data_IF_352255753661
#
_entry.id   IF_352255753661
#
_cell.length_a   1.000
_cell.length_b   1.000
_cell.length_c   1.000
_cell.angle_alpha   90.00
_cell.angle_beta   90.00
_cell.angle_gamma   90.00
#
_symmetry.space_group_name_H-M   'P 1'
#
loop_
_entity.id
_entity.type
_entity.pdbx_description
1 polymer ?
#
# COMPACT_ATOMS: atom_id res chain seq x y z
N UNK A 1 10.60 -18.56 22.68
CA UNK A 1 10.89 -18.44 21.51
C UNK A 1 10.42 -16.65 21.11
N UNK A 2 10.99 -16.17 20.53
CA UNK A 2 10.57 -14.80 20.40
C UNK A 2 9.15 -15.05 19.55
N UNK A 3 8.07 -14.24 19.89
CA UNK A 3 7.20 -14.58 19.24
C UNK A 3 7.38 -13.95 17.79
N UNK A 4 6.85 -14.34 16.73
CA UNK A 4 6.35 -13.53 15.39
C UNK A 4 5.68 -12.47 15.61
N UNK A 5 6.19 -11.69 15.36
CA UNK A 5 5.88 -9.67 15.40
C UNK A 5 4.41 -10.23 14.41
N UNK A 6 3.27 -10.68 15.48
CA UNK A 6 2.19 -10.64 14.30
C UNK A 6 2.09 -9.28 13.71
N UNK A 7 1.92 -9.09 12.41
CA UNK A 7 1.32 -8.14 12.25
C UNK A 7 0.03 -8.07 12.34
N UNK A 8 -0.39 -6.76 12.75
CA UNK A 8 -1.57 -6.14 13.46
C UNK A 8 -2.67 -7.06 12.35
N UNK A 9 -3.62 -7.12 12.77
CA UNK A 9 -4.68 -7.19 11.76
C UNK A 9 -5.37 -6.20 10.61
N UNK A 10 -5.06 -4.79 11.24
CA UNK A 10 -5.23 -3.82 10.38
C UNK A 10 -4.03 -3.60 9.19
N UNK A 11 -3.02 -4.03 9.48
CA UNK A 11 -1.73 -4.06 8.55
C UNK A 11 -2.12 -4.88 7.28
N UNK A 12 -2.66 -6.05 7.72
CA UNK A 12 -2.77 -7.11 6.88
C UNK A 12 -4.13 -6.80 6.18
N UNK A 13 -5.34 -6.21 6.71
CA UNK A 13 -6.43 -5.64 5.76
C UNK A 13 -6.09 -4.42 5.08
N UNK A 14 -5.41 -3.54 5.48
CA UNK A 14 -4.40 -2.49 4.61
C UNK A 14 -3.84 -3.23 3.32
N UNK A 15 -3.04 -4.19 3.50
CA UNK A 15 -2.71 -4.21 2.48
C UNK A 15 -3.16 -5.18 1.53
N UNK A 16 -4.10 -6.27 1.91
CA UNK A 16 -5.49 -6.53 1.11
C UNK A 16 -6.44 -5.69 0.20
N UNK A 17 -6.92 -4.65 0.80
CA UNK A 17 -7.23 -3.57 0.35
C UNK A 17 -6.27 -2.55 -0.63
N UNK A 18 -5.05 -2.32 -0.53
CA UNK A 18 -3.90 -1.72 -1.27
C UNK A 18 -3.51 -2.70 -2.87
N UNK A 19 -3.85 -3.95 -2.15
CA UNK A 19 -3.60 -4.82 -3.58
C UNK A 19 -4.79 -4.79 -4.58
N UNK A 20 -6.36 -4.76 -4.00
CA UNK A 20 -7.37 -4.29 -4.80
C UNK A 20 -7.80 -3.10 -5.51
N UNK A 21 -7.25 -2.46 -4.69
CA UNK A 21 -6.97 -0.94 -5.47
C UNK A 21 -6.16 -1.06 -6.75
N UNK A 22 -4.92 -1.73 -6.70
CA UNK A 22 -3.88 -1.69 -7.56
C UNK A 22 -4.78 -2.88 -8.60
N UNK A 23 -5.44 -3.80 -8.23
CA UNK A 23 -5.82 -4.46 -9.40
C UNK A 23 -6.47 -3.60 -10.10
N UNK A 24 -7.87 -2.98 -9.31
CA UNK A 24 -8.81 -2.42 -10.15
C UNK A 24 -8.24 -1.30 -11.07
N UNK A 25 -7.05 -0.74 -10.43
CA UNK A 25 -6.57 0.71 -11.49
C UNK A 25 -5.74 -0.45 -12.47
N UNK A 26 -4.94 -1.08 -12.58
CA UNK A 26 -3.86 -1.83 -13.34
C UNK A 26 -4.26 -3.07 -13.92
N UNK A 27 -5.89 -3.19 -13.74
CA UNK A 27 -6.27 -4.33 -14.08
C UNK A 27 -5.85 -5.67 -13.58
N UNK A 28 -6.04 -7.15 -13.79
CA UNK A 28 -5.61 -8.44 -13.01
C UNK A 28 -4.37 -8.84 -13.14
N UNK A 29 -3.91 -8.25 -13.38
CA UNK A 29 -2.04 -8.27 -14.50
C UNK A 29 -1.66 -9.25 -13.47
N UNK A 30 -1.07 -10.44 -13.68
CA UNK A 30 -0.51 -11.43 -12.98
C UNK A 30 0.79 -10.56 -12.16
N UNK A 31 1.28 -9.94 -12.68
CA UNK A 31 2.29 -8.32 -11.94
C UNK A 31 1.43 -8.48 -10.69
N UNK A 32 0.31 -7.43 -10.20
CA UNK A 32 0.15 -7.19 -9.13
C UNK A 32 -0.30 -8.55 -7.89
N UNK A 33 -0.31 -9.19 -8.51
CA UNK A 33 -0.79 -10.79 -7.67
C UNK A 33 0.37 -10.93 -7.24
N UNK A 34 1.56 -10.90 -7.97
CA UNK A 34 2.99 -11.25 -7.36
C UNK A 34 3.83 -10.13 -7.15
N UNK A 35 3.13 -9.32 -7.05
CA UNK A 35 4.01 -7.84 -6.06
C UNK A 35 4.22 -7.88 -4.88
N UNK A 36 5.22 -8.58 -4.01
CA UNK A 36 6.10 -8.49 -3.08
C UNK A 36 5.70 -7.63 -1.99
N UNK A 37 4.81 -7.36 -1.34
CA UNK A 37 4.77 -6.42 -0.01
C UNK A 37 6.06 -5.57 0.20
N UNK A 38 6.98 -6.17 0.34
CA UNK A 38 8.30 -5.43 0.97
C UNK A 38 9.12 -5.09 -0.33
N UNK A 39 8.43 -4.96 -1.93
CA UNK A 39 9.29 -4.73 -3.19
C UNK A 39 8.80 -3.12 -3.30
N UNK A 40 9.75 -2.50 -3.83
CA UNK A 40 9.46 -1.02 -4.17
C UNK A 40 7.88 -1.04 -5.35
N UNK A 41 7.21 -0.56 -5.32
CA UNK A 41 6.09 -0.48 -5.97
C UNK A 41 6.43 -0.36 -7.37
N UNK A 42 7.52 1.00 -7.78
CA UNK A 42 8.88 0.97 -9.03
C UNK A 42 8.96 -0.15 -9.72
N UNK A 43 10.13 -0.52 -8.74
CA UNK A 43 11.03 -1.80 -9.03
C UNK A 43 10.02 -2.63 -9.54
N UNK A 44 8.54 -3.00 -9.33
CA UNK A 44 7.80 -3.63 -9.64
C UNK A 44 7.31 -2.98 -10.99
N UNK A 45 7.01 -2.23 -11.20
CA UNK A 45 6.37 -1.72 -12.36
C UNK A 45 5.68 -0.91 -12.62
N UNK A 46 5.06 -0.43 -10.89
CA UNK A 46 4.13 0.77 -10.69
C UNK A 46 4.57 1.87 -11.46
N UNK A 47 3.63 2.33 -12.34
CA UNK A 47 4.48 3.93 -12.84
C UNK A 47 4.10 5.07 -12.09
N UNK A 48 5.35 6.02 -12.38
CA UNK A 48 4.38 7.61 -11.36
C UNK A 48 3.56 7.78 -11.53
N UNK A 49 2.77 7.74 -12.09
CA UNK A 49 0.99 8.36 -12.70
C UNK A 49 0.57 7.38 -12.21
N UNK A 50 0.95 5.65 -11.99
CA UNK A 50 -0.48 4.87 -11.10
C UNK A 50 -0.22 4.70 -9.51
N UNK A 51 1.14 5.23 -9.17
CA UNK A 51 1.43 5.37 -7.66
C UNK A 51 0.39 6.80 -7.62
N UNK A 52 0.61 7.85 -8.10
CA UNK A 52 -0.30 8.77 -7.52
C UNK A 52 -1.43 8.70 -8.03
N UNK A 53 -2.16 7.36 -8.82
CA UNK A 53 -3.51 7.62 -9.06
C UNK A 53 -3.49 6.69 -7.69
N UNK A 54 -2.74 5.22 -7.20
CA UNK A 54 -3.00 4.68 -6.16
C UNK A 54 -3.20 5.70 -4.60
N UNK A 55 -2.40 6.61 -4.84
CA UNK A 55 -2.36 7.49 -3.54
C UNK A 55 -3.62 8.17 -3.25
N UNK A 56 -3.99 8.66 -3.78
CA UNK A 56 -5.39 9.62 -4.10
C UNK A 56 -6.56 8.38 -4.00
N UNK A 57 -6.20 7.29 -4.52
CA UNK A 57 -7.47 6.01 -4.59
C UNK A 57 -7.58 5.59 -2.87
N UNK A 58 -6.60 5.60 -2.05
CA UNK A 58 -6.34 5.18 -0.87
C UNK A 58 -6.94 6.54 0.15
N UNK A 59 -6.53 7.39 -0.28
CA UNK A 59 -7.27 8.48 0.54
C UNK A 59 -8.60 8.62 0.83
N UNK A 60 -9.28 8.36 -0.86
CA UNK A 60 -10.82 7.99 -1.01
C UNK A 60 -11.36 6.52 -0.12
N UNK A 61 -10.40 5.61 -0.12
CA UNK A 61 -11.03 4.32 0.43
C UNK A 61 -10.98 3.96 1.76
N UNK A 62 -9.92 4.96 2.47
CA UNK A 62 -9.60 4.71 3.90
C UNK A 62 -9.70 6.45 4.83
N UNK A 63 -10.44 7.03 3.89
CA UNK A 63 -11.35 8.02 4.13
C UNK A 63 -10.16 9.01 5.36
N UNK A 64 -8.76 9.37 4.41
CA UNK A 64 -7.58 10.33 5.25
C UNK A 64 -7.48 11.27 4.13
N UNK A 65 -6.37 12.07 4.55
CA UNK A 65 -5.41 12.97 3.20
C UNK A 65 -3.86 12.48 3.52
N UNK A 66 -3.11 12.51 2.53
CA UNK A 66 -1.69 12.45 2.60
C UNK A 66 -1.45 13.87 3.16
N UNK A 67 -0.45 14.16 3.93
CA UNK A 67 0.40 15.32 4.41
C UNK A 67 1.62 15.24 3.42
N UNK A 68 1.64 16.65 2.98
CA UNK A 68 2.60 17.09 2.21
C UNK A 68 4.05 16.89 2.30
N UNK A 69 4.80 16.40 3.63
CA UNK A 69 5.43 16.21 4.31
C UNK A 69 5.86 14.29 4.34
N UNK A 70 4.60 13.70 3.46
CA UNK A 70 4.72 12.38 3.73
C UNK A 70 5.95 11.76 3.35
N UNK A 71 7.13 11.13 3.50
CA UNK A 71 8.29 10.34 3.37
C UNK A 71 8.47 9.44 1.97
N UNK A 72 8.96 9.58 1.22
CA UNK A 72 8.77 8.85 -0.31
C UNK A 72 9.37 7.75 -0.01
N UNK A 73 9.78 7.64 1.35
CA UNK A 73 9.71 5.83 1.91
C UNK A 73 8.87 5.08 2.43
N UNK A 74 8.07 5.97 2.72
CA UNK A 74 6.64 5.36 3.29
C UNK A 74 5.46 4.76 2.15
N UNK A 75 5.97 5.61 0.59
CA UNK A 75 5.44 5.18 -0.25
C UNK A 75 6.22 4.39 -1.30
N UNK A 76 6.84 3.84 -0.90
CA UNK A 76 8.13 2.90 -1.80
C UNK A 76 7.18 1.50 -1.73
N UNK A 77 7.00 0.84 -0.72
CA UNK A 77 6.30 -0.10 -0.84
C UNK A 77 4.78 -1.05 -0.32
N UNK A 78 4.01 -1.52 -0.38
CA UNK A 78 2.77 -2.13 0.46
C UNK A 78 2.59 -2.02 1.60
N UNK A 79 3.75 -2.98 2.30
CA UNK A 79 4.17 -2.56 3.42
C UNK A 79 4.06 -1.61 4.38
N UNK A 80 5.35 -0.43 3.79
CA UNK A 80 4.79 1.03 4.05
C UNK A 80 4.08 1.66 3.99
N UNK A 81 2.92 1.35 2.89
CA UNK A 81 1.55 2.11 2.96
C UNK A 81 0.63 1.57 3.96
N UNK A 82 0.40 0.11 3.89
CA UNK A 82 -0.08 -0.67 5.23
C UNK A 82 0.12 -0.20 6.40
N UNK A 83 1.41 -0.27 6.82
CA UNK A 83 1.70 0.28 8.13
C UNK A 83 1.54 1.69 8.36
N UNK A 84 1.85 2.59 7.08
CA UNK A 84 1.18 4.18 7.66
C UNK A 84 -0.53 4.04 7.90
N UNK A 85 -1.50 3.02 7.13
CA UNK A 85 -2.98 3.53 7.00
C UNK A 85 -2.87 3.00 8.36
N UNK A 86 -2.40 2.01 8.91
CA UNK A 86 -2.78 1.36 10.51
C UNK A 86 -2.36 2.29 11.67
N UNK A 87 -1.56 3.31 11.17
CA UNK A 87 -1.04 3.80 12.25
C UNK A 87 -2.00 4.94 12.46
N UNK A 88 -3.03 5.22 11.01
CA UNK A 88 -4.24 6.31 11.25
C UNK A 88 -5.08 5.82 12.44
N UNK A 89 -5.38 7.22 13.45
CA UNK A 89 -6.28 7.02 14.06
C UNK A 89 -7.48 6.60 13.30
N UNK A 90 -8.15 5.77 13.38
CA UNK A 90 -9.58 5.44 13.25
C UNK A 90 -10.78 6.18 13.61
#
# INVERSE_FOLDING_TARGET
>A
MPDPVAESDSVVEAKARIRALLVDMLGPDSFVTDLSDTVSLRQGGVSSTALVSLLVAMEDEFGFEWQDDVAPEALRSISSLAGHVASLPA
#
